data_IF_827282711333
#
_entry.id   IF_827282711333
#
_cell.length_a   1.000
_cell.length_b   1.000
_cell.length_c   1.000
_cell.angle_alpha   90.00
_cell.angle_beta   90.00
_cell.angle_gamma   90.00
#
_symmetry.space_group_name_H-M   'P 1'
#
loop_
_entity.id
_entity.type
_entity.pdbx_description
1 polymer ?
#
# COMPACT_ATOMS: atom_id res chain seq x y z
N UNK A 1 -2.56 8.56 -0.45
CA UNK A 1 -1.22 7.65 0.39
C UNK A 1 0.03 7.51 -0.80
N UNK A 2 -0.22 8.44 -2.11
CA UNK A 2 0.19 8.00 -3.03
C UNK A 2 1.90 8.53 -2.98
N UNK A 3 1.90 9.86 -2.86
CA UNK A 3 3.37 10.80 -2.31
C UNK A 3 4.05 10.60 -1.44
N UNK A 4 3.73 9.14 -0.45
CA UNK A 4 4.89 8.55 0.14
C UNK A 4 5.25 7.03 -0.39
N UNK A 5 5.13 6.24 -1.71
CA UNK A 5 4.98 5.24 -1.65
C UNK A 5 5.96 4.35 -1.63
N UNK A 6 7.62 5.24 -1.37
CA UNK A 6 8.56 4.59 -1.83
C UNK A 6 8.68 4.21 -0.13
N UNK A 7 8.64 5.80 0.91
CA UNK A 7 8.46 5.28 2.42
C UNK A 7 7.85 3.91 2.85
N UNK A 8 6.59 3.58 2.41
CA UNK A 8 5.68 2.78 2.62
C UNK A 8 6.29 0.98 2.31
N UNK A 9 7.20 1.43 1.07
CA UNK A 9 7.75 -0.03 0.78
C UNK A 9 9.17 -0.31 1.48
N UNK A 10 9.90 0.48 1.89
CA UNK A 10 10.70 0.24 2.94
C UNK A 10 10.40 0.34 4.49
N UNK A 11 9.61 0.27 4.76
CA UNK A 11 8.94 0.39 6.23
C UNK A 11 8.74 -0.92 6.94
N UNK A 12 9.06 -0.92 8.20
CA UNK A 12 8.95 -2.47 8.97
C UNK A 12 7.45 -2.97 8.52
N UNK A 13 7.29 -4.17 8.88
CA UNK A 13 6.52 -5.55 7.96
C UNK A 13 5.57 -5.00 9.45
N UNK A 14 5.99 -4.45 11.18
CA UNK A 14 5.59 -4.28 12.06
C UNK A 14 4.29 -3.21 11.37
N UNK A 15 4.73 -1.86 11.19
CA UNK A 15 4.07 -1.01 10.63
C UNK A 15 3.16 -0.93 9.59
N UNK A 16 3.38 -1.76 8.53
CA UNK A 16 2.68 -1.92 7.25
C UNK A 16 1.31 -3.08 7.88
N UNK A 17 1.18 -4.11 9.12
CA UNK A 17 0.25 -4.91 9.66
C UNK A 17 -0.40 -4.15 10.27
N UNK A 18 0.39 -3.10 11.35
CA UNK A 18 -0.59 -2.30 12.18
C UNK A 18 -2.07 -1.33 11.06
N UNK A 19 -0.90 -0.71 10.19
CA UNK A 19 -2.52 -0.46 8.91
C UNK A 19 -3.19 -1.02 8.69
N UNK A 20 -2.85 -2.33 8.66
CA UNK A 20 -3.64 -3.32 7.73
C UNK A 20 -4.99 -3.60 8.73
N UNK A 21 -4.54 -3.72 10.09
CA UNK A 21 -5.67 -3.74 11.24
C UNK A 21 -6.67 -2.43 11.04
N UNK A 22 -5.80 -1.43 11.16
CA UNK A 22 -6.82 -0.12 10.96
C UNK A 22 -7.27 0.07 9.28
N UNK A 23 -6.95 -0.15 8.48
CA UNK A 23 -7.92 0.03 7.03
C UNK A 23 -9.52 -1.25 7.48
N UNK A 24 -8.58 -2.29 8.21
CA UNK A 24 -10.01 -3.66 8.67
C UNK A 24 -10.92 -3.12 9.70
N UNK A 25 -10.51 -2.22 10.23
CA UNK A 25 -11.20 -1.77 11.37
C UNK A 25 -12.21 -0.81 11.16
N UNK A 26 -11.66 0.22 10.11
CA UNK A 26 -12.71 1.14 9.06
C UNK A 26 -13.71 0.63 8.54
N UNK A 27 -13.00 -0.24 7.24
CA UNK A 27 -13.59 -1.09 6.68
C UNK A 27 -14.89 -1.78 7.32
N UNK A 28 -15.22 -2.48 8.10
CA UNK A 28 -16.18 -3.22 9.14
C UNK A 28 -17.11 -2.27 9.81
N UNK A 29 -16.27 -1.21 9.91
CA UNK A 29 -17.10 0.06 10.41
C UNK A 29 -18.04 0.90 9.67
N UNK A 30 -17.51 0.93 8.22
CA UNK A 30 -18.50 1.49 6.97
C UNK A 30 -19.28 0.64 6.50
N UNK A 31 -19.20 -0.96 6.31
CA UNK A 31 -19.96 -1.66 6.20
C UNK A 31 -20.58 -2.25 7.57
N UNK A 32 -20.82 -2.02 8.65
CA UNK A 32 -21.48 -2.47 9.54
C UNK A 32 -21.55 -3.83 10.23
N UNK A 33 -20.52 -4.05 9.77
CA UNK A 33 -19.78 -5.31 9.74
C UNK A 33 -19.64 -6.01 11.04
N UNK A 34 -19.49 -6.94 11.61
CA UNK A 34 -18.77 -7.74 12.95
C UNK A 34 -17.89 -7.73 12.93
N UNK A 35 -16.71 -7.54 14.21
CA UNK A 35 -15.91 -7.24 14.72
C UNK A 35 -14.73 -8.38 13.88
N UNK A 36 -15.19 -9.58 14.05
CA UNK A 36 -14.81 -10.80 13.59
C UNK A 36 -14.75 -11.39 12.41
N UNK A 37 -15.22 -10.14 11.53
CA UNK A 37 -16.12 -10.59 10.14
C UNK A 37 -14.42 -11.29 9.49
N UNK A 38 -14.32 -12.16 8.42
CA UNK A 38 -13.16 -12.32 8.06
C UNK A 38 -12.37 -11.56 7.19
N UNK A 39 -11.35 -11.27 6.98
CA UNK A 39 -10.57 -9.80 6.12
C UNK A 39 -10.61 -10.68 5.23
N UNK A 40 -10.45 -11.40 4.20
CA UNK A 40 -10.12 -11.92 3.11
C UNK A 40 -12.03 -11.52 2.32
N UNK A 41 -12.83 -12.06 2.93
CA UNK A 41 -14.36 -11.60 2.82
C UNK A 41 -14.34 -10.26 2.81
N UNK A 42 -13.97 -9.51 3.49
CA UNK A 42 -14.00 -7.81 3.51
C UNK A 42 -13.76 -7.47 2.53
N UNK A 43 -12.13 -7.68 1.82
CA UNK A 43 -11.44 -7.12 1.09
C UNK A 43 -12.20 -7.49 -0.50
N UNK A 44 -12.90 -8.86 -0.42
CA UNK A 44 -13.87 -9.16 -1.43
C UNK A 44 -14.82 -8.33 -1.36
N UNK A 45 -15.75 -8.03 -0.64
CA UNK A 45 -16.82 -7.39 -0.46
C UNK A 45 -16.90 -5.76 -0.55
N UNK A 46 -15.37 -5.31 -0.30
CA UNK A 46 -15.71 -3.94 -0.29
C UNK A 46 -14.57 -3.29 -1.51
N UNK A 47 -14.51 -4.34 -2.47
CA UNK A 47 -13.71 -4.32 -3.83
C UNK A 47 -11.85 -3.24 -3.32
N UNK A 48 -11.20 -3.64 -2.38
CA UNK A 48 -10.36 -3.35 -1.63
C UNK A 48 -9.14 -3.82 -1.59
N UNK A 49 -7.91 -3.53 -2.03
CA UNK A 49 -6.74 -4.40 -1.76
C UNK A 49 -6.70 -4.19 -0.46
N UNK A 50 -5.37 -5.29 -0.24
CA UNK A 50 -4.46 -4.89 1.51
C UNK A 50 -3.24 -4.31 1.05
N UNK A 51 -3.21 -3.45 2.24
CA UNK A 51 -2.01 -2.55 2.71
C UNK A 51 -0.65 -2.93 1.68
N UNK A 52 -0.42 -4.26 1.88
CA UNK A 52 0.79 -4.55 0.82
C UNK A 52 0.40 -4.62 0.06
N UNK A 53 0.03 -5.05 -0.84
CA UNK A 53 -0.44 -4.98 -2.04
C UNK A 53 -0.84 -4.00 -3.03
N UNK A 54 -1.46 -2.63 -1.92
CA UNK A 54 -1.59 -1.21 -2.57
C UNK A 54 -0.05 -1.07 -2.68
N UNK A 55 0.83 -0.85 -1.82
CA UNK A 55 2.29 -0.78 -1.41
C UNK A 55 3.36 -1.17 -2.70
N UNK A 56 2.97 -2.46 -3.09
CA UNK A 56 3.46 -3.17 -4.19
C UNK A 56 3.36 -2.32 -4.97
N UNK A 57 2.14 -2.45 -5.45
CA UNK A 57 1.24 -1.81 -6.77
C UNK A 57 2.17 -0.31 -7.27
N UNK A 58 1.68 0.25 -5.73
CA UNK A 58 2.29 1.67 -5.51
C UNK A 58 3.78 2.29 -6.18
N UNK A 59 4.75 1.24 -5.47
CA UNK A 59 6.02 0.98 -5.97
C UNK A 59 6.67 1.05 -7.09
N UNK A 60 6.02 0.05 -7.83
CA UNK A 60 6.20 -0.20 -8.88
C UNK A 60 6.00 0.83 -9.69
N UNK A 61 4.51 1.38 -9.71
CA UNK A 61 4.56 2.14 -10.53
C UNK A 61 5.17 3.30 -10.20
N UNK A 62 5.44 3.62 -9.32
CA UNK A 62 6.70 5.01 -8.76
C UNK A 62 7.87 4.64 -9.56
N UNK A 63 8.65 3.34 -9.48
CA UNK A 63 9.94 2.89 -9.92
C UNK A 63 9.77 3.15 -11.57
N UNK A 64 8.58 3.09 -12.20
CA UNK A 64 8.64 3.02 -13.54
C UNK A 64 8.10 4.62 -14.27
N UNK A 65 7.84 5.22 -13.20
CA UNK A 65 7.90 6.76 -13.67
C UNK A 65 9.08 7.02 -13.48
N UNK A 66 9.96 6.64 -12.45
CA UNK A 66 10.79 7.02 -12.07
C UNK A 66 12.15 7.00 -13.55
N UNK A 67 11.91 5.95 -14.11
CA UNK A 67 12.89 5.02 -15.03
C UNK A 67 12.23 5.75 -16.18
N UNK A 68 11.25 6.03 -16.56
CA UNK A 68 10.87 6.68 -17.88
C UNK A 68 11.19 7.95 -17.69
N UNK A 69 11.57 8.91 -16.54
CA UNK A 69 11.86 10.40 -16.66
C UNK A 69 13.44 10.64 -17.36
N UNK A 70 13.42 11.38 -18.16
CA UNK A 70 14.57 11.97 -18.58
C UNK A 70 15.32 12.79 -17.40
N UNK A 71 15.06 12.76 -16.35
CA UNK A 71 15.29 13.82 -15.33
C UNK A 71 16.93 13.25 -14.87
N UNK A 72 17.66 13.53 -14.69
CA UNK A 72 19.18 12.70 -14.34
C UNK A 72 19.45 12.55 -13.00
N UNK A 73 18.24 13.42 -11.77
CA UNK A 73 18.10 13.32 -10.40
C UNK A 73 17.15 12.60 -9.87
N UNK A 74 16.36 12.27 -10.85
CA UNK A 74 15.49 11.47 -11.03
C UNK A 74 15.66 9.90 -10.65
N UNK A 75 16.78 9.50 -11.47
CA UNK A 75 17.47 8.21 -12.62
C UNK A 75 17.70 7.25 -10.79
N UNK A 76 18.67 8.34 -9.91
CA UNK A 76 19.41 7.94 -9.15
C UNK A 76 18.02 7.54 -8.17
N UNK A 77 17.07 8.27 -7.79
CA UNK A 77 15.93 7.32 -7.06
C UNK A 77 15.32 5.89 -7.10
N UNK A 78 15.72 5.44 -9.01
CA UNK A 78 15.01 4.45 -9.29
C UNK A 78 15.90 2.92 -9.08
N UNK A 79 17.13 3.60 -8.57
CA UNK A 79 17.96 2.63 -8.44
C UNK A 79 18.42 1.93 -6.92
N UNK A 80 17.58 2.80 -6.15
CA UNK A 80 17.30 2.63 -4.30
C UNK A 80 17.01 1.17 -4.20
N UNK A 81 17.47 0.02 -3.54
CA UNK A 81 17.19 -1.37 -3.22
C UNK A 81 15.97 -0.74 -2.52
N UNK A 82 15.00 -1.71 -2.22
CA UNK A 82 13.79 -1.79 -1.66
C UNK A 82 13.71 -2.22 -0.68
#
# INVERSE_FOLDING_TARGET
MTYGSPVWGKCAKSHRARLQVKQNKLLKMIYGLDPFFPTSELHRLSNTELIDDFIERSTRTFVTSCQMSANPLIEVLANQPL
#
